data_IF_618191832751
#
_entry.id   IF_618191832751
#
_cell.length_a   1.000
_cell.length_b   1.000
_cell.length_c   1.000
_cell.angle_alpha   90.00
_cell.angle_beta   90.00
_cell.angle_gamma   90.00
#
_symmetry.space_group_name_H-M   'P 1'
#
loop_
_entity.id
_entity.type
_entity.pdbx_description
1 polymer ?
#
# COMPACT_ATOMS: atom_id res chain seq x y z
N UNK A 1 17.51 38.60 -5.03
CA UNK A 1 16.89 37.65 -3.96
C UNK A 1 15.96 36.64 -4.05
N UNK A 2 16.64 35.83 -3.80
CA UNK A 2 16.64 34.17 -4.25
C UNK A 2 14.66 33.82 -3.09
N UNK A 3 13.75 33.58 -4.22
CA UNK A 3 12.94 33.05 -3.31
C UNK A 3 12.66 31.71 -2.84
N UNK A 4 11.93 31.98 -1.23
CA UNK A 4 12.35 30.83 -0.22
C UNK A 4 11.83 29.32 -1.00
N UNK A 5 12.44 28.38 -0.75
CA UNK A 5 12.05 27.39 -1.68
C UNK A 5 10.72 27.25 -0.56
N UNK A 6 9.67 26.68 -1.10
CA UNK A 6 8.50 25.75 -0.58
C UNK A 6 8.09 24.20 -0.42
N UNK A 7 9.39 24.26 0.39
CA UNK A 7 9.41 22.88 0.86
C UNK A 7 8.33 22.08 1.37
N UNK A 8 7.61 21.43 1.37
CA UNK A 8 6.27 21.27 1.52
C UNK A 8 6.24 20.77 2.60
N UNK A 9 5.35 21.35 3.73
CA UNK A 9 5.34 20.32 4.82
C UNK A 9 5.43 19.25 4.91
N UNK A 10 5.89 18.75 6.36
CA UNK A 10 5.81 17.35 6.90
C UNK A 10 5.04 16.34 6.47
N UNK A 11 4.07 17.38 7.15
CA UNK A 11 2.24 16.48 6.91
C UNK A 11 1.55 16.70 5.08
N UNK A 12 2.23 17.54 4.09
CA UNK A 12 2.10 17.74 2.85
C UNK A 12 2.84 16.17 2.04
N UNK A 13 3.77 15.89 2.40
CA UNK A 13 4.64 15.09 2.03
C UNK A 13 4.27 13.36 2.35
N UNK A 14 4.33 13.68 3.79
CA UNK A 14 3.38 12.25 4.46
C UNK A 14 1.90 11.70 3.52
N UNK A 15 0.83 13.06 2.84
CA UNK A 15 -0.19 13.08 2.49
C UNK A 15 -0.16 12.48 1.09
N UNK A 16 0.88 13.24 0.77
CA UNK A 16 1.50 12.58 -0.88
C UNK A 16 2.49 10.91 -1.52
N UNK A 17 3.02 10.44 0.27
CA UNK A 17 3.41 9.15 0.09
C UNK A 17 2.30 8.12 0.44
N UNK A 18 1.09 8.67 0.88
CA UNK A 18 0.13 7.55 1.28
C UNK A 18 -0.60 7.77 0.05
N UNK A 19 -0.94 9.19 -1.16
CA UNK A 19 -1.23 8.57 -2.00
C UNK A 19 -0.67 7.92 -3.23
N UNK A 20 0.98 7.93 -2.94
CA UNK A 20 1.65 6.45 -4.18
C UNK A 20 0.91 5.50 -4.58
N UNK A 21 0.50 4.53 -3.14
CA UNK A 21 0.27 3.43 -3.31
C UNK A 21 -1.34 3.62 -1.97
N UNK A 22 -2.53 3.61 -2.93
CA UNK A 22 -3.79 4.31 -2.38
C UNK A 22 -4.47 2.55 -2.33
N UNK A 23 -5.36 2.22 -0.86
CA UNK A 23 -5.99 0.85 -1.01
C UNK A 23 -6.62 0.62 -2.84
N UNK A 24 -6.11 -0.77 -3.06
CA UNK A 24 -6.01 -1.04 -4.58
C UNK A 24 -6.21 -2.90 -4.38
N UNK A 25 -7.21 -3.18 -5.25
CA UNK A 25 -6.73 -4.92 -5.57
C UNK A 25 -5.20 -5.08 -5.98
N UNK A 26 -4.53 -5.93 -5.60
CA UNK A 26 -3.74 -6.58 -6.01
C UNK A 26 -3.70 -7.99 -6.62
N UNK A 27 -2.95 -8.66 -7.72
CA UNK A 27 -2.90 -10.36 -7.21
C UNK A 27 -2.61 -10.70 -6.70
N UNK A 28 -2.98 -11.70 -6.42
CA UNK A 28 -2.57 -12.74 -5.35
C UNK A 28 -0.99 -13.12 -5.54
N UNK A 29 -0.57 -13.50 -6.74
CA UNK A 29 1.09 -13.38 -6.80
C UNK A 29 1.52 -12.22 -5.97
N UNK A 30 1.35 -11.37 -6.34
CA UNK A 30 1.80 -9.41 -5.64
C UNK A 30 1.55 -9.74 -3.99
N UNK A 31 0.72 -10.17 -3.29
CA UNK A 31 0.65 -10.26 -2.14
C UNK A 31 1.19 -11.45 -1.49
N UNK A 32 1.47 -13.11 -2.23
CA UNK A 32 2.49 -14.09 -2.14
C UNK A 32 3.93 -13.40 -1.91
N UNK A 33 4.28 -12.58 -2.85
CA UNK A 33 5.66 -12.49 -2.73
C UNK A 33 5.93 -11.63 -2.21
N UNK A 34 4.87 -10.54 -1.53
CA UNK A 34 5.24 -9.70 -0.56
C UNK A 34 5.57 -10.51 1.11
N UNK A 35 5.35 -11.63 0.98
CA UNK A 35 5.58 -12.52 2.22
C UNK A 35 7.50 -12.88 2.31
N UNK A 36 8.02 -12.73 1.21
CA UNK A 36 9.16 -13.14 0.67
C UNK A 36 10.48 -12.10 0.86
N UNK A 37 9.85 -10.62 0.76
CA UNK A 37 10.59 -9.49 0.61
C UNK A 37 11.41 -8.99 1.86
N UNK A 38 10.72 -8.71 3.14
CA UNK A 38 10.99 -8.70 4.84
C UNK A 38 10.20 -9.32 5.66
N UNK A 39 10.71 -9.63 6.34
CA UNK A 39 9.81 -10.01 7.78
C UNK A 39 8.37 -9.35 7.49
N UNK A 40 7.51 -9.71 7.56
CA UNK A 40 6.03 -9.33 7.77
C UNK A 40 5.61 -9.16 9.39
N UNK A 41 5.59 -7.98 9.66
CA UNK A 41 4.88 -7.59 11.05
C UNK A 41 3.43 -7.69 11.45
N UNK A 42 2.76 -8.58 12.31
CA UNK A 42 1.54 -8.94 12.37
C UNK A 42 1.25 -8.01 13.94
N UNK A 43 0.40 -7.24 13.58
CA UNK A 43 -0.51 -6.84 15.15
C UNK A 43 -1.68 -6.71 15.43
N UNK A 44 -1.50 -7.37 16.26
CA UNK A 44 -2.56 -7.81 17.11
C UNK A 44 -3.96 -6.69 17.32
N UNK A 45 -5.06 -6.93 16.43
CA UNK A 45 -6.08 -6.30 15.41
C UNK A 45 -6.26 -5.34 14.35
N UNK A 46 -4.84 -5.10 13.54
CA UNK A 46 -4.76 -5.14 12.29
C UNK A 46 -5.38 -6.69 11.63
N UNK A 47 -5.80 -5.92 10.44
CA UNK A 47 -6.32 -6.64 9.28
C UNK A 47 -4.89 -7.19 8.55
N UNK A 48 -4.48 -8.75 7.73
CA UNK A 48 -3.43 -8.96 7.28
C UNK A 48 -1.93 -8.71 7.91
N UNK A 49 -1.34 -8.50 6.78
CA UNK A 49 0.66 -8.41 7.36
C UNK A 49 0.80 -7.08 7.12
N UNK A 50 2.33 -6.19 7.38
CA UNK A 50 2.46 -4.87 7.36
C UNK A 50 3.96 -5.54 6.44
N UNK A 51 4.59 -4.74 5.49
CA UNK A 51 5.75 -4.76 4.86
C UNK A 51 6.35 -3.47 5.68
N UNK A 52 7.63 -3.00 5.89
CA UNK A 52 8.35 -1.62 6.18
C UNK A 52 9.06 -1.54 4.93
N UNK A 53 9.30 -0.62 4.03
CA UNK A 53 10.30 -0.33 3.84
C UNK A 53 10.74 0.97 4.60
N UNK A 54 12.59 0.85 4.78
CA UNK A 54 13.29 1.83 6.38
C UNK A 54 13.15 3.00 5.63
N UNK A 55 12.64 3.16 4.32
CA UNK A 55 13.01 5.04 4.07
C UNK A 55 11.46 5.71 4.79
N UNK A 56 10.45 5.58 5.27
CA UNK A 56 9.21 6.20 5.65
C UNK A 56 9.05 5.82 6.81
N UNK A 57 9.75 5.93 8.38
CA UNK A 57 9.29 5.72 9.30
C UNK A 57 8.41 5.36 9.63
N UNK A 58 7.14 5.65 9.75
CA UNK A 58 5.80 5.46 10.36
C UNK A 58 4.79 5.26 9.10
N UNK A 59 5.45 4.74 7.75
CA UNK A 59 4.54 4.59 6.44
C UNK A 59 4.63 3.06 6.36
N UNK A 60 3.93 2.36 6.18
CA UNK A 60 4.25 1.00 5.84
C UNK A 60 2.66 0.19 4.36
N UNK A 61 3.74 -1.13 3.48
CA UNK A 61 2.49 -1.63 3.26
C UNK A 61 1.86 -1.70 3.88
N UNK A 62 0.68 -2.32 4.00
CA UNK A 62 -0.37 -3.21 4.09
C UNK A 62 -0.65 -3.90 3.28
N UNK A 63 -1.06 -5.75 3.73
CA UNK A 63 -1.74 -6.19 2.50
C UNK A 63 -2.63 -7.28 3.30
N UNK A 64 -3.95 -7.05 2.67
CA UNK A 64 -4.79 -7.94 3.47
C UNK A 64 -5.31 -8.98 1.83
N UNK A 65 -5.39 -10.51 2.20
CA UNK A 65 -6.58 -11.29 1.58
C UNK A 65 -7.93 -11.31 2.35
N UNK A 66 -9.07 -11.18 1.73
CA UNK A 66 -10.53 -11.08 2.23
C UNK A 66 -11.73 -11.68 1.34
N UNK A 67 -12.03 -12.40 1.88
CA UNK A 67 -13.56 -12.79 0.82
C UNK A 67 -12.81 -13.10 -1.07
N UNK A 68 -11.43 -13.78 -1.13
CA UNK A 68 -10.85 -14.55 -1.92
C UNK A 68 -10.07 -13.56 -2.73
N UNK A 69 -10.12 -12.10 -1.93
CA UNK A 69 -9.08 -11.12 -3.00
C UNK A 69 -8.58 -10.55 -2.36
N UNK A 70 -7.53 -9.71 -3.07
CA UNK A 70 -6.32 -9.24 -2.19
C UNK A 70 -6.47 -7.83 -2.50
N UNK A 71 -5.68 -7.21 -1.45
CA UNK A 71 -5.53 -5.67 -1.13
C UNK A 71 -4.50 -5.32 -0.82
N UNK A 72 -3.90 -4.00 -1.39
CA UNK A 72 -2.63 -3.06 -0.64
C UNK A 72 -3.02 -1.76 -0.73
N UNK A 73 -2.14 -1.60 0.11
CA UNK A 73 -1.51 0.25 0.11
C UNK A 73 -0.63 0.25 1.38
N UNK A 74 -0.31 2.45 1.14
CA UNK A 74 0.27 2.77 2.29
C UNK A 74 -1.19 2.90 3.12
N UNK A 75 -0.12 2.74 4.17
CA UNK A 75 -0.88 3.31 5.67
C UNK A 75 0.28 3.65 6.66
N UNK A 76 0.08 5.00 7.47
CA UNK A 76 0.35 5.11 8.60
C UNK A 76 0.65 4.27 9.97
N UNK A 77 1.43 3.80 10.18
CA UNK A 77 1.37 2.41 11.40
C UNK A 77 0.86 2.97 12.60
N UNK A 78 1.07 4.07 12.95
CA UNK A 78 0.54 5.04 14.00
C UNK A 78 -0.29 5.66 13.97
N UNK A 79 -1.52 5.66 12.91
CA UNK A 79 -2.45 6.19 12.86
C UNK A 79 -3.25 5.60 11.94
N UNK A 80 -4.30 4.61 13.08
CA UNK A 80 -5.38 3.51 12.55
C UNK A 80 -6.10 3.87 11.98
N UNK A 81 -7.01 5.30 11.58
CA UNK A 81 -7.68 5.79 10.36
C UNK A 81 -7.18 5.43 9.14
N UNK A 82 -5.66 5.49 8.67
CA UNK A 82 -4.91 4.95 7.36
C UNK A 82 -5.18 3.52 7.24
N UNK A 83 -5.42 2.42 7.57
CA UNK A 83 -5.38 1.28 8.03
C UNK A 83 -6.34 0.62 7.46
N UNK A 84 -6.13 -0.14 6.25
CA UNK A 84 -6.89 -0.88 5.43
C UNK A 84 -7.55 -2.07 6.42
N UNK A 85 -8.81 -1.26 6.34
CA UNK A 85 -10.06 -2.80 7.33
C UNK A 85 -10.88 -2.96 6.40
N UNK A 86 -11.90 -4.05 7.21
CA UNK A 86 -12.62 -4.63 6.51
C UNK A 86 -13.86 -3.50 6.00
N UNK A 87 -13.85 -2.67 6.43
CA UNK A 87 -15.27 -1.69 6.29
C UNK A 87 -14.80 -1.04 5.42
N UNK A 88 -13.46 -0.41 4.98
CA UNK A 88 -12.80 0.04 4.10
C UNK A 88 -12.72 -0.86 2.83
N UNK A 89 -12.51 -1.40 3.02
CA UNK A 89 -12.63 -3.11 1.86
C UNK A 89 -13.89 -2.99 1.71
N UNK A 90 -15.06 -2.91 2.18
CA UNK A 90 -16.20 -2.62 1.36
C UNK A 90 -16.89 -1.70 0.97
N UNK A 91 -16.26 -0.66 1.52
CA UNK A 91 -16.73 0.75 0.85
C UNK A 91 -16.38 0.72 -0.67
N UNK A 92 -14.72 0.30 -0.43
CA UNK A 92 -13.99 0.68 -2.09
C UNK A 92 -14.76 -0.42 -2.88
N UNK A 93 -14.73 -1.71 -2.48
CA UNK A 93 -15.75 -2.76 -3.48
C UNK A 93 -16.74 -1.90 -3.94
N UNK A 94 -17.50 -1.25 -3.58
CA UNK A 94 -18.62 -0.69 -3.59
C UNK A 94 -18.66 0.48 -4.84
N UNK A 95 -17.69 1.54 -3.92
CA UNK A 95 -16.85 2.43 -5.25
C UNK A 95 -15.96 1.78 -6.42
N UNK A 96 -15.64 0.86 -6.43
CA UNK A 96 -14.79 0.26 -7.55
C UNK A 96 -15.33 -1.11 -7.76
N UNK A 97 -16.51 -1.06 -8.54
CA UNK A 97 -16.71 -2.76 -8.84
C UNK A 97 -15.45 -3.58 -9.66
N UNK A 98 -15.07 -2.63 -10.47
CA UNK A 98 -14.54 -2.89 -11.68
C UNK A 98 -13.12 -2.33 -11.28
N UNK A 99 -12.67 -2.41 -10.40
CA UNK A 99 -11.21 -1.94 -9.74
C UNK A 99 -10.50 -3.35 -11.04
N UNK A 100 -9.13 -3.00 -11.90
CA UNK A 100 -7.99 -3.70 -12.25
C UNK A 100 -7.36 -4.17 -11.03
N UNK A 101 -6.74 -5.04 -11.04
CA UNK A 101 -6.13 -5.58 -9.92
C UNK A 101 -4.34 -5.34 -10.17
N UNK A 102 -3.51 -4.68 -9.84
CA UNK A 102 -2.39 -4.35 -9.88
C UNK A 102 -1.25 -5.46 -9.61
N UNK A 103 -0.22 -6.07 -10.39
CA UNK A 103 0.79 -7.17 -10.61
C UNK A 103 1.54 -6.22 -9.65
N UNK A 104 2.48 -7.08 -9.18
CA UNK A 104 3.97 -6.55 -8.97
C UNK A 104 5.19 -6.30 -9.90
N UNK A 105 4.77 -7.27 -10.97
CA UNK A 105 5.53 -7.38 -11.89
C UNK A 105 4.72 -6.92 -13.51
N UNK A 106 4.28 -5.78 -13.50
CA UNK A 106 3.62 -5.73 -15.09
C UNK A 106 4.00 -6.46 -16.10
N UNK A 107 2.93 -7.06 -16.66
CA UNK A 107 3.54 -7.70 -18.05
C UNK A 107 4.42 -6.26 -18.83
N UNK A 108 5.13 -7.46 -19.49
CA UNK A 108 6.63 -6.26 -20.24
C UNK A 108 7.75 -5.97 -19.66
N UNK A 109 7.76 -6.16 -18.32
CA UNK A 109 9.08 -5.67 -17.62
C UNK A 109 10.11 -6.64 -17.77
N UNK A 110 9.71 -7.94 -18.41
CA UNK A 110 11.10 -9.15 -18.48
C UNK A 110 11.42 -9.33 -19.94
N UNK A 111 11.22 -8.41 -20.81
CA UNK A 111 11.92 -8.81 -22.13
C UNK A 111 12.63 -7.07 -22.16
N UNK A 112 13.60 -7.12 -21.54
CA UNK A 112 14.35 -5.96 -21.49
C UNK A 112 15.93 -6.35 -20.94
N UNK A 113 16.84 -7.21 -21.34
CA UNK A 113 18.28 -7.80 -21.55
C UNK A 113 18.55 -8.86 -21.44
N UNK A 114 18.88 -9.34 -22.95
CA UNK A 114 19.72 -10.41 -23.41
C UNK A 114 21.13 -10.16 -24.33
#
# INVERSE_FOLDING_TARGET
MTDPEFAASPSDERARTLAQFPLSRVTEVFHDEMLGVLPPIHIRGAAGFFVSEAVAEDIHAQFVHRDGRFYGGYVALRDPETWITSARIAAYDVDNPNAVELAWYPDGAGEAAA
#
